data_IF_819625098848
#
_entry.id   IF_819625098848
#
_cell.length_a   1.000
_cell.length_b   1.000
_cell.length_c   1.000
_cell.angle_alpha   90.00
_cell.angle_beta   90.00
_cell.angle_gamma   90.00
#
_symmetry.space_group_name_H-M   'P 1'
#
loop_
_entity.id
_entity.type
_entity.pdbx_description
1 polymer ?
#
# COMPACT_ATOMS: atom_id res chain seq x y z
N UNK A 1 -6.99 -15.00 8.46
CA UNK A 1 -6.84 -13.70 8.18
C UNK A 1 -7.14 -13.53 6.94
N UNK A 2 -8.26 -13.37 6.01
CA UNK A 2 -8.23 -12.48 4.44
C UNK A 2 -6.81 -11.93 3.89
N UNK A 3 -6.59 -12.83 2.88
CA UNK A 3 -5.38 -12.36 2.17
C UNK A 3 -5.81 -11.50 0.84
N UNK A 4 -5.21 -10.65 0.30
CA UNK A 4 -5.88 -9.79 -0.71
C UNK A 4 -4.33 -9.62 -2.00
N UNK A 5 -4.65 -10.17 -2.75
CA UNK A 5 -3.88 -10.62 -3.83
C UNK A 5 -4.54 -9.62 -5.07
N UNK A 6 -3.68 -8.34 -5.57
CA UNK A 6 -3.53 -7.73 -6.33
C UNK A 6 -3.17 -8.04 -7.70
N UNK A 7 -3.27 -7.76 -8.56
CA UNK A 7 -2.63 -7.97 -10.42
C UNK A 7 -2.65 -6.90 -11.27
N UNK A 8 -1.57 -6.12 -11.11
CA UNK A 8 -1.80 -4.66 -11.80
C UNK A 8 -1.21 -4.97 -13.53
N UNK A 9 -1.67 -6.22 -13.95
CA UNK A 9 -1.82 -6.14 -15.25
C UNK A 9 -0.56 -6.68 -16.37
N UNK A 10 0.49 -5.68 -15.44
CA UNK A 10 1.71 -5.90 -16.47
C UNK A 10 2.98 -6.66 -15.91
N UNK A 11 2.15 -7.93 -15.02
CA UNK A 11 2.99 -9.42 -14.82
C UNK A 11 3.36 -8.42 -13.20
N UNK A 12 3.05 -7.62 -12.42
CA UNK A 12 3.53 -7.44 -11.26
C UNK A 12 2.33 -7.70 -10.62
N UNK A 13 2.59 -8.30 -9.20
CA UNK A 13 1.50 -8.61 -8.28
C UNK A 13 2.21 -8.16 -7.15
N UNK A 14 0.90 -7.86 -6.08
CA UNK A 14 0.93 -7.82 -4.67
C UNK A 14 0.18 -9.01 -3.57
N UNK A 15 0.35 -8.89 -2.48
CA UNK A 15 -0.33 -9.51 -1.92
C UNK A 15 0.15 -8.64 -0.64
N UNK A 16 -1.79 -8.39 0.10
CA UNK A 16 -1.72 -7.89 1.20
C UNK A 16 -2.08 -9.27 2.54
N UNK A 17 -2.00 -9.28 3.38
CA UNK A 17 -1.84 -10.27 4.90
C UNK A 17 -1.72 -9.58 6.23
N UNK A 18 -2.66 -8.97 6.41
CA UNK A 18 -2.98 -8.35 8.03
C UNK A 18 -3.00 -9.51 9.09
N UNK A 19 -1.88 -10.54 9.80
CA UNK A 19 -1.75 -10.88 10.30
C UNK A 19 -1.39 -10.27 11.85
N UNK A 20 -1.91 -10.53 12.86
CA UNK A 20 -2.11 -9.97 14.00
C UNK A 20 -0.85 -9.94 15.32
N UNK A 21 0.41 -10.80 14.77
CA UNK A 21 0.61 -11.99 15.86
C UNK A 21 2.04 -11.49 14.46
N UNK A 22 2.25 -10.64 13.69
CA UNK A 22 3.75 -10.57 12.78
C UNK A 22 3.72 -9.13 12.89
N UNK A 23 5.18 -9.05 12.86
CA UNK A 23 5.18 -7.63 12.77
C UNK A 23 4.99 -6.56 11.14
N UNK A 24 5.12 -5.47 10.68
CA UNK A 24 4.68 -4.76 9.27
C UNK A 24 6.36 -5.12 8.56
N UNK A 25 5.85 -5.64 7.89
CA UNK A 25 6.93 -6.00 6.88
C UNK A 25 6.82 -5.84 5.19
N UNK A 26 7.73 -5.74 4.54
CA UNK A 26 7.31 -5.91 2.86
C UNK A 26 8.50 -6.89 2.16
N UNK A 27 8.05 -8.11 2.18
CA UNK A 27 8.88 -8.69 0.82
C UNK A 27 8.82 -8.19 -0.59
N UNK A 28 9.49 -7.87 -1.43
CA UNK A 28 10.40 -7.78 -2.54
C UNK A 28 10.61 -8.48 -3.09
N UNK A 29 10.03 -9.50 -4.44
CA UNK A 29 10.52 -9.82 -5.74
C UNK A 29 11.11 -9.25 -6.71
N UNK A 30 12.37 -8.77 -7.08
CA UNK A 30 12.48 -8.34 -8.74
C UNK A 30 12.57 -9.37 -10.10
N UNK A 31 12.29 -8.44 -10.96
CA UNK A 31 12.31 -9.25 -12.04
C UNK A 31 13.40 -10.19 -12.29
N UNK A 32 14.59 -10.26 -12.03
CA UNK A 32 16.00 -11.29 -12.32
C UNK A 32 15.45 -12.19 -10.79
N UNK A 33 14.62 -12.41 -10.36
CA UNK A 33 14.06 -13.28 -8.94
C UNK A 33 14.66 -13.34 -7.63
N UNK A 34 15.64 -11.88 -8.05
CA UNK A 34 16.28 -11.71 -6.66
C UNK A 34 14.70 -10.98 -5.34
N UNK A 35 15.31 -11.20 -4.20
CA UNK A 35 13.88 -11.60 -3.22
C UNK A 35 14.89 -10.22 -2.04
N UNK A 36 14.19 -9.15 -1.61
CA UNK A 36 14.29 -8.88 -0.17
C UNK A 36 13.19 -8.83 0.54
N UNK A 37 13.72 -8.80 1.89
CA UNK A 37 12.50 -8.61 2.96
C UNK A 37 13.14 -7.22 3.86
N UNK A 38 11.96 -6.17 3.55
CA UNK A 38 11.88 -4.80 4.15
C UNK A 38 11.52 -4.98 5.89
N UNK A 39 11.82 -5.07 6.80
CA UNK A 39 10.99 -4.48 8.12
C UNK A 39 10.62 -3.37 8.29
N UNK A 40 9.67 -2.70 8.02
CA UNK A 40 9.05 -1.61 7.94
C UNK A 40 9.38 -1.11 9.59
N UNK A 41 10.30 -0.03 9.24
CA UNK A 41 10.92 0.76 10.48
C UNK A 41 10.31 2.17 10.11
N UNK A 42 9.99 2.84 11.17
CA UNK A 42 9.81 4.27 10.75
C UNK A 42 9.54 5.16 11.80
N UNK A 43 10.70 6.02 11.61
CA UNK A 43 10.64 7.41 12.71
C UNK A 43 9.31 8.32 11.94
N UNK A 44 8.18 7.93 12.03
CA UNK A 44 6.79 8.46 11.37
C UNK A 44 6.58 10.00 11.53
N UNK A 45 6.76 9.87 12.92
CA UNK A 45 5.97 11.18 13.65
C UNK A 45 6.95 12.36 13.20
N UNK A 46 8.43 12.52 12.97
CA UNK A 46 8.76 13.64 13.04
C UNK A 46 8.90 14.00 11.63
N UNK A 47 8.97 13.07 10.93
CA UNK A 47 8.98 13.12 9.53
C UNK A 47 7.64 13.51 8.69
N UNK A 48 6.63 12.99 9.51
CA UNK A 48 4.90 13.78 9.08
C UNK A 48 4.57 14.81 9.83
N UNK A 49 5.38 15.66 10.79
CA UNK A 49 5.31 17.22 11.22
C UNK A 49 6.50 17.80 10.37
N UNK A 50 7.35 17.72 10.10
CA UNK A 50 8.13 18.44 9.18
C UNK A 50 7.43 18.50 7.69
N UNK A 51 6.78 17.29 7.30
CA UNK A 51 5.81 17.88 6.12
C UNK A 51 4.66 18.66 6.06
N UNK A 52 3.99 18.30 7.00
CA UNK A 52 2.92 18.59 7.34
C UNK A 52 3.47 20.50 7.99
N UNK A 53 4.54 21.14 8.39
CA UNK A 53 4.77 22.49 8.37
C UNK A 53 5.14 22.76 7.04
N UNK A 54 5.92 21.98 6.49
CA UNK A 54 6.10 22.50 4.98
C UNK A 54 4.66 22.80 3.79
N UNK A 55 4.09 21.86 4.22
CA UNK A 55 2.47 22.53 3.85
C UNK A 55 1.66 23.63 3.97
N UNK A 56 2.10 23.73 5.38
CA UNK A 56 1.34 25.18 5.62
C UNK A 56 2.28 26.31 5.38
N UNK A 57 3.62 26.34 5.07
CA UNK A 57 4.48 27.12 4.64
C UNK A 57 4.07 27.08 2.95
N UNK A 58 3.91 26.11 2.38
CA UNK A 58 4.38 26.27 0.78
C UNK A 58 2.78 26.20 -0.03
N UNK A 59 2.05 25.85 1.14
CA UNK A 59 0.57 25.37 -0.14
C UNK A 59 0.57 24.20 -0.61
N UNK A 60 1.72 23.44 -1.12
CA UNK A 60 2.04 22.92 -1.88
C UNK A 60 1.92 21.00 -0.92
N UNK A 61 1.45 19.93 -1.56
CA UNK A 61 0.99 19.07 -1.07
C UNK A 61 2.53 17.76 -0.93
N UNK A 62 2.77 17.12 0.30
CA UNK A 62 3.40 16.22 -0.24
C UNK A 62 3.60 15.30 -0.83
N UNK A 63 2.93 14.91 -1.03
CA UNK A 63 2.34 13.58 -2.52
C UNK A 63 1.27 14.39 -2.91
N UNK A 64 1.11 13.17 -4.24
CA UNK A 64 0.41 13.65 -5.39
C UNK A 64 -1.09 13.37 -4.99
N UNK A 65 -2.29 14.60 -5.55
CA UNK A 65 -3.26 13.81 -5.13
C UNK A 65 -3.75 12.27 -6.02
N UNK A 66 -3.36 12.30 -6.92
CA UNK A 66 -3.92 11.13 -7.22
C UNK A 66 -2.94 9.75 -6.95
N UNK A 67 -1.78 9.94 -6.06
CA UNK A 67 -1.53 8.30 -5.31
C UNK A 67 -2.31 8.22 -3.92
N UNK A 68 -2.33 9.14 -3.93
CA UNK A 68 -3.36 8.79 -2.32
C UNK A 68 -4.96 7.87 -3.07
N UNK A 69 -5.51 8.86 -4.05
CA UNK A 69 -6.55 8.05 -4.76
C UNK A 69 -6.48 6.46 -5.11
N UNK A 70 -5.22 6.54 -5.35
CA UNK A 70 -5.08 4.81 -6.01
C UNK A 70 -5.00 4.34 -4.60
N UNK A 71 -4.52 4.51 -3.62
CA UNK A 71 -4.05 3.86 -2.58
C UNK A 71 -5.57 3.92 -1.39
N UNK A 72 -6.41 5.26 -1.54
CA UNK A 72 -7.59 4.38 -1.04
C UNK A 72 -8.91 3.23 -1.70
N UNK A 73 -8.60 3.80 -3.22
CA UNK A 73 -9.25 2.83 -4.35
C UNK A 73 -8.94 1.07 -3.40
N UNK A 74 -7.52 0.67 -3.71
CA UNK A 74 -6.97 0.14 -3.59
C UNK A 74 -7.63 -0.81 -2.09
N UNK A 75 -7.75 -0.30 -1.12
CA UNK A 75 -8.16 -0.15 0.33
C UNK A 75 -9.76 -0.49 0.29
N UNK A 76 -10.50 0.27 -0.60
CA UNK A 76 -11.79 -0.46 -0.64
C UNK A 76 -12.06 -1.79 -1.80
N UNK A 77 -11.36 -1.19 -2.49
CA UNK A 77 -11.66 -2.62 -3.05
C UNK A 77 -10.99 -4.18 -2.57
N UNK A 78 -10.07 -3.83 -1.84
CA UNK A 78 -9.56 -5.16 -0.79
C UNK A 78 -10.63 -5.31 0.15
N UNK A 79 -10.93 -4.35 0.72
CA UNK A 79 -12.60 -4.88 1.91
C UNK A 79 -13.57 -5.65 1.27
N UNK A 80 -13.67 -4.94 0.10
CA UNK A 80 -14.96 -5.67 -0.69
C UNK A 80 -14.84 -7.09 -1.03
N UNK A 81 -13.94 -7.14 -1.78
CA UNK A 81 -12.77 -8.54 -1.75
C UNK A 81 -12.70 -9.73 -1.08
N UNK A 82 -12.69 -9.22 0.00
CA UNK A 82 -12.60 -9.75 1.47
C UNK A 82 -13.98 -10.57 2.01
N UNK A 83 -15.27 -9.58 1.51
CA UNK A 83 -16.28 -10.10 1.66
C UNK A 83 -17.09 -11.23 0.68
N UNK A 84 -16.58 -11.37 -0.55
CA UNK A 84 -16.86 -12.52 -1.54
C UNK A 84 -15.41 -12.68 -2.00
N UNK A 85 -14.97 -14.05 -1.04
CA UNK A 85 -13.85 -14.42 -1.13
C UNK A 85 -13.89 -15.19 -2.97
N UNK A 86 -12.42 -15.63 -2.95
CA UNK A 86 -12.27 -16.17 -4.65
C UNK A 86 -12.92 -15.69 -5.75
N UNK A 87 -13.11 -14.52 -5.61
CA UNK A 87 -13.55 -13.60 -7.09
C UNK A 87 -12.33 -12.24 -7.23
N UNK A 88 -12.23 -12.27 -8.73
CA UNK A 88 -11.35 -11.14 -8.81
C UNK A 88 -12.68 -9.39 -8.92
N UNK A 89 -12.17 -8.60 -8.54
CA UNK A 89 -12.57 -7.46 -8.71
C UNK A 89 -12.05 -5.74 -9.26
N UNK A 90 -12.43 -4.93 -10.01
CA UNK A 90 -11.65 -4.27 -10.25
C UNK A 90 -11.61 -2.87 -9.60
N UNK A 91 -10.64 -2.54 -9.32
CA UNK A 91 -9.88 -1.21 -8.76
C UNK A 91 -10.24 -0.11 -9.68
N UNK A 92 -11.49 0.73 -9.37
CA UNK A 92 -12.08 2.05 -9.50
C UNK A 92 -10.71 2.50 -9.63
N UNK A 93 -10.42 3.62 -10.61
CA UNK A 93 -9.67 5.14 -10.30
C UNK A 93 -10.73 5.95 -10.29
#
# INVERSE_FOLDING_TARGET
TPMVTYDYGDGRRSTVHCMPWTQFALEIQASNGEGVSLPITSDFWPAFIDKLLAFFDTKQPAVQKDETLEAVAMVEAGLHAIEIPDRWFEVKK
#
